data_IF_949978253609
#
_entry.id   IF_949978253609
#
_cell.length_a   1.000
_cell.length_b   1.000
_cell.length_c   1.000
_cell.angle_alpha   90.00
_cell.angle_beta   90.00
_cell.angle_gamma   90.00
#
_symmetry.space_group_name_H-M   'P 1'
#
loop_
_entity.id
_entity.type
_entity.pdbx_description
1 polymer ?
#
# COMPACT_ATOMS: atom_id res chain seq x y z
N UNK A 1 -35.16 30.80 9.92
CA UNK A 1 -33.90 30.75 10.55
C UNK A 1 -33.69 29.62 10.09
N UNK A 2 -33.00 28.72 8.68
CA UNK A 2 -32.87 27.65 8.16
C UNK A 2 -32.04 26.61 8.54
N UNK A 3 -31.92 25.80 9.34
CA UNK A 3 -31.45 24.51 9.59
C UNK A 3 -30.15 24.46 8.70
N UNK A 4 -28.93 24.51 8.43
CA UNK A 4 -28.17 23.88 7.67
C UNK A 4 -28.17 22.14 8.26
N UNK A 5 -28.14 21.12 7.59
CA UNK A 5 -28.10 20.03 7.59
C UNK A 5 -27.03 19.64 7.85
N UNK A 6 -26.51 18.49 8.56
CA UNK A 6 -25.00 18.10 9.47
C UNK A 6 -24.32 17.52 8.07
N UNK A 7 -23.29 18.36 7.93
CA UNK A 7 -22.47 17.54 6.82
C UNK A 7 -22.04 16.03 7.32
N UNK A 8 -22.10 15.16 6.28
CA UNK A 8 -21.58 14.07 6.58
C UNK A 8 -20.20 13.97 6.09
N UNK A 9 -19.61 13.35 7.24
CA UNK A 9 -18.02 13.02 6.85
C UNK A 9 -17.87 12.46 5.47
N UNK A 10 -16.88 12.75 4.88
CA UNK A 10 -16.15 12.21 3.41
C UNK A 10 -14.92 11.22 4.28
N UNK A 11 -15.23 9.84 4.65
CA UNK A 11 -13.83 9.07 5.14
C UNK A 11 -12.57 9.04 3.93
N UNK A 12 -11.30 8.83 4.96
CA UNK A 12 -10.26 8.06 3.78
C UNK A 12 -9.92 7.37 4.56
N UNK A 13 -9.92 6.04 4.19
CA UNK A 13 -9.29 4.89 4.38
C UNK A 13 -7.89 4.27 3.98
N UNK A 14 -6.94 4.42 4.81
CA UNK A 14 -6.06 3.26 4.21
C UNK A 14 -5.69 1.94 4.64
N UNK A 15 -6.03 1.65 3.07
CA UNK A 15 -5.94 -0.09 3.33
C UNK A 15 -4.32 -0.76 3.22
N UNK A 16 -4.11 -1.40 4.25
CA UNK A 16 -2.77 -2.16 3.79
C UNK A 16 -3.36 -3.96 3.33
N UNK A 17 -2.73 -3.90 2.45
CA UNK A 17 -2.38 -5.76 2.12
C UNK A 17 -0.93 -6.33 2.92
N UNK A 18 -1.18 -6.90 3.74
CA UNK A 18 0.43 -7.20 4.09
C UNK A 18 0.85 -8.38 2.97
N UNK A 19 2.22 -8.10 2.67
CA UNK A 19 2.91 -9.20 2.35
C UNK A 19 1.94 -9.19 0.43
N UNK A 20 1.85 -8.19 0.14
CA UNK A 20 0.77 -8.04 -1.45
C UNK A 20 2.43 -7.35 -1.78
N UNK A 21 3.06 -7.98 -2.86
CA UNK A 21 4.07 -7.05 -3.56
C UNK A 21 3.88 -7.02 -5.34
N UNK A 22 4.22 -6.68 -5.91
CA UNK A 22 4.37 -6.70 -7.63
C UNK A 22 5.42 -6.98 -8.05
N UNK A 23 5.45 -7.81 -9.15
CA UNK A 23 6.20 -9.01 -10.03
C UNK A 23 5.66 -9.10 -11.03
N UNK A 24 6.59 -9.13 -11.91
CA UNK A 24 6.26 -9.29 -13.45
C UNK A 24 5.98 -10.62 -14.18
N UNK A 25 6.89 -11.52 -13.06
CA UNK A 25 6.78 -12.47 -13.69
C UNK A 25 5.77 -13.30 -12.87
N UNK A 26 5.30 -14.37 -13.57
CA UNK A 26 3.79 -14.66 -12.99
C UNK A 26 3.95 -16.05 -12.70
N UNK A 27 4.98 -16.98 -12.91
CA UNK A 27 5.43 -18.60 -12.44
C UNK A 27 5.47 -18.72 -10.97
N UNK A 28 5.11 -19.22 -9.94
CA UNK A 28 5.02 -19.24 -8.62
C UNK A 28 4.76 -17.76 -7.73
N UNK A 29 3.65 -17.35 -8.58
CA UNK A 29 2.94 -15.62 -8.17
C UNK A 29 1.59 -15.76 -8.00
N UNK A 30 1.99 -15.84 -6.29
CA UNK A 30 -0.08 -16.05 -5.97
C UNK A 30 -0.83 -15.22 -6.13
N UNK A 31 -0.47 -13.96 -6.10
CA UNK A 31 -1.34 -12.77 -6.56
C UNK A 31 -1.44 -12.54 -8.40
N UNK A 32 -0.72 -12.75 -9.11
CA UNK A 32 -0.78 -12.65 -10.47
C UNK A 32 -1.68 -13.56 -10.86
N UNK A 33 -1.26 -15.06 -10.26
CA UNK A 33 -2.64 -16.04 -10.38
C UNK A 33 -4.11 -16.23 -9.87
N UNK A 34 -3.96 -15.39 -8.85
CA UNK A 34 -5.67 -15.11 -8.25
C UNK A 34 -6.44 -14.58 -8.92
N UNK A 35 -7.83 -14.74 -8.90
CA UNK A 35 -8.97 -14.40 -9.35
C UNK A 35 -9.21 -13.43 -8.22
N UNK A 36 -8.77 -11.57 -9.35
CA UNK A 36 -9.03 -10.62 -7.83
C UNK A 36 -9.51 -9.27 -8.85
N UNK A 37 -11.06 -9.52 -9.25
CA UNK A 37 -11.71 -8.56 -9.91
C UNK A 37 -12.01 -7.65 -9.66
N UNK A 38 -12.05 -7.31 -7.85
CA UNK A 38 -11.63 -6.24 -7.67
C UNK A 38 -10.83 -4.85 -7.56
N UNK A 39 -9.09 -5.61 -6.93
CA UNK A 39 -8.20 -5.39 -7.32
C UNK A 39 -7.80 -4.99 -8.68
N UNK A 40 -8.29 -5.92 -9.55
CA UNK A 40 -8.10 -5.71 -11.05
C UNK A 40 -8.65 -4.54 -11.85
N UNK A 41 -9.69 -4.28 -11.49
CA UNK A 41 -10.78 -3.23 -11.46
C UNK A 41 -10.02 -1.82 -10.80
N UNK A 42 -10.01 -1.66 -10.15
CA UNK A 42 -9.28 -0.80 -9.13
C UNK A 42 -7.54 -0.78 -9.87
N UNK A 43 -7.04 -1.22 -10.41
CA UNK A 43 -5.56 -0.60 -11.21
C UNK A 43 -6.14 -0.19 -12.78
N UNK A 44 -6.71 -0.90 -13.28
CA UNK A 44 -7.40 -0.06 -14.29
C UNK A 44 -7.99 0.75 -14.48
N UNK A 45 -9.10 1.29 -13.18
CA UNK A 45 -9.75 2.57 -13.30
C UNK A 45 -9.46 3.45 -12.61
N UNK A 46 -8.59 3.16 -11.70
CA UNK A 46 -8.25 4.35 -10.60
C UNK A 46 -6.41 4.82 -11.09
N UNK A 47 -5.80 5.99 -10.83
CA UNK A 47 -4.47 6.18 -10.46
C UNK A 47 -3.85 5.47 -9.13
N UNK A 48 -2.70 4.70 -10.04
CA UNK A 48 -1.74 4.17 -8.97
C UNK A 48 -0.39 4.33 -9.16
N UNK A 49 0.53 3.68 -8.64
CA UNK A 49 1.82 4.20 -8.75
C UNK A 49 3.10 2.67 -7.75
N UNK A 50 3.59 2.52 -7.98
CA UNK A 50 4.60 1.80 -7.09
C UNK A 50 5.24 1.97 -6.04
N UNK A 51 5.60 1.54 -4.84
CA UNK A 51 6.70 2.94 -3.94
C UNK A 51 7.64 1.19 -3.65
N UNK A 52 8.84 1.51 -3.21
CA UNK A 52 10.08 0.56 -2.70
C UNK A 52 10.00 0.11 -1.63
N UNK A 53 9.75 -0.64 -0.44
CA UNK A 53 9.35 -0.87 0.78
C UNK A 53 10.51 -1.49 1.24
N UNK A 54 11.24 -1.75 0.71
CA UNK A 54 12.63 -2.36 0.98
C UNK A 54 13.81 -1.75 1.41
N UNK A 55 15.02 -1.99 1.78
CA UNK A 55 16.33 -1.99 1.82
C UNK A 55 16.29 -0.02 2.49
N UNK A 56 17.14 0.77 1.42
CA UNK A 56 17.43 1.66 1.96
C UNK A 56 16.56 2.92 1.69
N UNK A 57 15.27 2.53 1.39
CA UNK A 57 14.32 3.41 0.65
C UNK A 57 13.28 3.47 2.29
N UNK A 58 13.43 1.66 3.13
CA UNK A 58 12.44 2.28 4.72
C UNK A 58 13.53 2.03 5.41
N UNK A 59 15.02 2.47 5.43
CA UNK A 59 16.00 2.90 6.62
C UNK A 59 16.57 1.27 6.58
N UNK A 60 16.43 0.53 5.70
CA UNK A 60 17.05 -0.88 6.02
C UNK A 60 18.48 -1.04 5.20
N UNK A 61 19.55 -1.51 5.37
CA UNK A 61 20.40 -1.94 4.62
C UNK A 61 20.61 -2.27 3.54
N UNK A 62 21.56 -1.86 2.53
CA UNK A 62 21.00 -2.41 1.23
C UNK A 62 20.70 -3.55 0.71
N UNK A 63 19.45 -4.44 -0.35
CA UNK A 63 19.13 -6.00 -0.57
C UNK A 63 18.50 -5.92 0.38
N UNK A 64 18.37 -5.65 1.70
CA UNK A 64 17.28 -6.25 3.10
C UNK A 64 15.87 -6.02 2.65
N UNK A 65 15.26 -7.24 2.49
CA UNK A 65 13.61 -7.82 2.38
C UNK A 65 12.92 -6.59 3.34
N UNK A 66 12.15 -5.76 2.90
CA UNK A 66 10.92 -5.40 4.13
C UNK A 66 10.43 -6.09 4.56
N UNK A 67 9.85 -5.78 5.86
CA UNK A 67 8.46 -6.53 6.76
C UNK A 67 7.75 -6.20 7.80
N UNK A 68 6.83 -6.16 7.98
CA UNK A 68 5.13 -5.48 8.06
C UNK A 68 5.63 -4.73 9.38
N UNK A 69 6.61 -4.53 10.51
CA UNK A 69 7.24 -3.35 11.47
C UNK A 69 8.03 -2.71 10.80
N UNK A 70 8.58 -2.60 9.89
CA UNK A 70 9.56 -1.57 9.00
C UNK A 70 8.42 -0.87 8.27
N UNK A 71 7.67 -1.45 7.31
CA UNK A 71 6.46 -0.85 6.42
C UNK A 71 5.28 -0.11 7.37
N UNK A 72 5.02 -0.19 8.51
CA UNK A 72 3.92 0.35 9.23
C UNK A 72 4.64 1.26 10.28
N UNK A 73 5.75 1.23 10.07
CA UNK A 73 6.66 2.54 11.12
C UNK A 73 7.04 3.58 10.02
N UNK A 74 6.90 3.11 8.56
CA UNK A 74 7.29 4.32 7.70
C UNK A 74 6.18 5.11 7.54
N UNK A 75 4.93 3.83 7.16
CA UNK A 75 3.89 4.81 6.58
C UNK A 75 3.35 5.56 8.07
N UNK A 76 3.03 5.09 8.65
CA UNK A 76 3.11 5.92 10.23
C UNK A 76 3.66 7.43 10.41
N UNK A 77 4.56 7.02 10.37
CA UNK A 77 5.68 8.34 10.28
C UNK A 77 5.87 9.37 9.07
N UNK A 78 5.04 9.53 8.28
CA UNK A 78 5.58 10.17 6.84
C UNK A 78 7.30 9.90 6.45
N UNK A 79 8.09 9.51 6.80
CA UNK A 79 9.59 9.66 6.25
C UNK A 79 10.08 8.44 6.63
N UNK A 80 11.08 8.03 6.02
CA UNK A 80 12.28 7.31 6.36
C UNK A 80 12.74 7.52 7.90
N UNK A 81 12.55 5.49 8.29
CA UNK A 81 12.80 5.60 9.12
C UNK A 81 14.16 4.55 9.93
N UNK A 82 14.99 4.95 9.78
CA UNK A 82 16.33 4.44 9.95
C UNK A 82 16.18 3.09 11.20
N UNK A 83 16.59 1.65 10.65
CA UNK A 83 16.53 0.68 11.79
C UNK A 83 17.92 0.42 12.29
#
# INVERSE_FOLDING_TARGET
MSSAAPRRPRPVVLCILDGWGWRDETADNAIAQADTPNWDRFLKTYPHALLHTSGLQVGLPDGQMGNSEVGHMNLGAGRVVMQ
#
